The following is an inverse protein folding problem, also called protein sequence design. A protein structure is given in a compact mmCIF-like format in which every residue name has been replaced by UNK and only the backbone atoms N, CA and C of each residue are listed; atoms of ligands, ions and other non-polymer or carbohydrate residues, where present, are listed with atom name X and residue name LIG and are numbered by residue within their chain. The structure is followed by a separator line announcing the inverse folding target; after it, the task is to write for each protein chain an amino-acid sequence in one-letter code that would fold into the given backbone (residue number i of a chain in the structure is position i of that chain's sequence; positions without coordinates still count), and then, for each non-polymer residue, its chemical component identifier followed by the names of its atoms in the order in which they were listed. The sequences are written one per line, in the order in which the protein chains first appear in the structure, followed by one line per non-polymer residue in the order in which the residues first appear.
data_IF_216312802797
#
_entry.id   IF_216312802797
#
_cell.length_a   1.000
_cell.length_b   1.000
_cell.length_c   1.000
_cell.angle_alpha   90.00
_cell.angle_beta   90.00
_cell.angle_gamma   90.00
#
_symmetry.space_group_name_H-M   'P 1'
#
loop_
_entity.id
_entity.type
_entity.pdbx_description
1 polymer ?
#
# COMPACT_ATOMS: atom_id res chain seq x y z
N UNK A 1 12.67 2.22 -0.79
CA UNK A 1 13.39 2.02 0.88
C UNK A 1 13.14 3.11 1.10
N UNK A 2 13.65 4.31 0.82
CA UNK A 2 13.73 5.62 2.00
C UNK A 2 12.29 5.89 2.28
N UNK A 3 10.85 5.89 1.80
CA UNK A 3 9.91 6.50 2.05
C UNK A 3 9.32 5.47 3.15
N UNK A 4 9.55 4.24 3.25
CA UNK A 4 9.50 2.86 4.25
C UNK A 4 10.10 3.43 5.50
N UNK A 5 11.05 3.92 5.05
CA UNK A 5 12.36 4.29 6.32
C UNK A 5 11.72 5.30 7.31
N UNK A 6 11.43 6.32 6.23
CA UNK A 6 10.82 8.00 6.60
C UNK A 6 9.85 7.50 7.42
N UNK A 7 8.52 6.74 6.73
CA UNK A 7 7.33 6.35 7.44
C UNK A 7 7.37 5.83 9.02
N UNK A 8 8.16 4.70 8.74
CA UNK A 8 8.91 3.80 10.23
C UNK A 8 9.32 5.12 11.32
N UNK A 9 9.64 5.93 10.65
CA UNK A 9 10.74 7.42 11.58
C UNK A 9 9.62 7.86 12.07
N UNK A 10 8.24 7.92 12.10
CA UNK A 10 7.89 8.73 12.80
C UNK A 10 7.15 7.99 13.99
N UNK A 11 7.42 8.77 14.91
CA UNK A 11 6.87 8.03 16.47
C UNK A 11 5.68 9.11 17.25
N UNK A 12 5.27 10.21 16.33
CA UNK A 12 4.36 10.99 16.90
C UNK A 12 3.06 9.93 16.73
N UNK A 13 1.59 9.96 17.52
CA UNK A 13 0.93 9.29 17.14
C UNK A 13 0.13 9.75 16.02
N UNK A 14 -0.28 8.89 15.55
CA UNK A 14 -1.24 9.71 13.60
C UNK A 14 -2.79 9.73 14.63
N UNK A 15 -3.04 10.99 14.43
CA UNK A 15 -4.93 10.92 14.35
C UNK A 15 -5.16 10.95 13.11
N UNK A 16 -4.66 10.59 11.64
CA UNK A 16 -5.16 10.40 10.54
C UNK A 16 -5.94 9.53 10.50
N UNK A 17 -5.57 7.77 11.37
CA UNK A 17 -6.52 7.32 11.40
C UNK A 17 -6.63 6.49 12.86
N UNK A 18 -7.69 6.28 13.17
CA UNK A 18 -8.02 5.34 14.33
C UNK A 18 -7.93 3.97 14.69
N UNK A 19 -7.97 3.45 13.01
CA UNK A 19 -8.11 1.93 12.94
C UNK A 19 -6.13 0.95 12.24
N UNK A 20 -6.42 0.01 12.55
CA UNK A 20 -4.53 -0.29 12.31
C UNK A 20 -4.84 -0.43 10.53
N UNK A 21 -4.37 0.24 9.89
CA UNK A 21 -3.89 -0.21 8.32
C UNK A 21 -2.87 -0.84 8.21
N UNK A 22 -2.08 -2.35 8.97
CA UNK A 22 -0.99 -2.69 8.74
C UNK A 22 -1.20 -3.44 7.93
N UNK A 23 -2.61 -3.99 7.59
CA UNK A 23 -2.87 -4.71 6.74
C UNK A 23 -3.77 -4.41 5.22
N UNK A 24 -4.06 -4.83 4.28
CA UNK A 24 -5.01 -4.13 3.19
C UNK A 24 -6.56 -3.98 3.62
N UNK A 25 -7.16 -2.91 3.26
CA UNK A 25 -8.50 -3.10 3.94
C UNK A 25 -8.98 -1.62 3.33
N UNK A 26 -10.68 -1.61 2.96
CA UNK A 26 -11.12 -1.05 2.49
C UNK A 26 -11.01 0.75 3.59
N UNK A 27 -10.68 1.70 2.80
CA UNK A 27 -10.38 3.17 3.24
C UNK A 27 -11.75 3.33 4.10
N UNK A 28 -10.78 3.75 5.64
CA UNK A 28 -11.20 3.92 6.55
C UNK A 28 -12.40 5.48 6.38
N UNK A 29 -13.57 5.14 7.07
CA UNK A 29 -14.77 6.07 6.60
C UNK A 29 -14.24 7.58 7.25
N UNK A 30 -13.47 7.42 8.54
CA UNK A 30 -12.69 8.16 9.45
C UNK A 30 -11.58 9.65 8.65
N UNK A 31 -10.88 8.50 7.47
CA UNK A 31 -9.63 9.15 6.30
C UNK A 31 -9.99 9.76 5.79
N UNK A 32 -9.20 11.15 6.09
CA UNK A 32 -9.58 12.43 5.12
C UNK A 32 -8.69 12.39 4.24
N UNK A 33 -9.03 12.24 2.78
CA UNK A 33 -8.54 11.94 1.31
C UNK A 33 -7.18 13.43 1.02
N UNK A 34 -8.12 14.09 1.30
CA UNK A 34 -7.46 15.29 1.44
C UNK A 34 -5.99 15.70 2.12
N UNK A 35 -5.83 14.77 3.24
CA UNK A 35 -4.34 14.73 3.97
C UNK A 35 -3.87 13.72 3.33
N UNK A 36 -3.64 13.19 2.60
CA UNK A 36 -2.79 12.13 1.23
C UNK A 36 -2.44 12.97 0.61
N UNK A 37 -1.43 13.12 0.11
CA UNK A 37 -0.87 13.91 -0.99
C UNK A 37 0.07 12.82 -1.71
N UNK A 38 -0.16 12.40 -2.66
CA UNK A 38 0.29 11.43 -4.03
C UNK A 38 1.73 11.89 -4.30
N UNK A 39 2.82 10.82 -3.99
CA UNK A 39 4.49 10.91 -3.97
C UNK A 39 4.81 10.79 -5.03
N UNK A 40 3.86 9.29 -5.09
CA UNK A 40 4.67 8.29 -6.61
C UNK A 40 3.63 7.36 -6.53
N UNK A 41 3.95 6.17 -8.21
CA UNK A 41 3.04 5.24 -8.71
C UNK A 41 4.52 4.12 -8.83
N UNK A 42 3.55 2.97 -8.03
CA UNK A 42 4.50 1.93 -8.02
C UNK A 42 4.08 1.03 -9.68
N UNK A 43 2.62 1.88 -10.28
CA UNK A 43 2.77 1.41 -11.34
C UNK A 43 3.91 1.82 -12.37
N UNK A 44 4.53 1.44 -13.12
CA UNK A 44 5.78 1.49 -14.24
C UNK A 44 5.92 1.83 -15.22
N UNK A 45 4.99 1.11 -15.95
CA UNK A 45 4.54 1.89 -17.51
C UNK A 45 2.80 1.42 -17.36
N UNK A 46 2.33 3.04 -17.81
CA UNK A 46 1.11 2.84 -18.38
C UNK A 46 0.22 2.49 -19.32
N UNK A 47 1.31 1.44 -20.53
CA UNK A 47 0.94 1.02 -21.24
C UNK A 47 0.71 -0.89 -21.12
N UNK A 48 1.89 -1.48 -20.16
CA UNK A 48 2.12 -2.36 -19.44
C UNK A 48 0.64 -3.10 -18.86
N UNK A 49 0.39 -4.49 -19.20
CA UNK A 49 -0.25 -5.04 -18.28
C UNK A 49 -0.17 -5.62 -17.00
N UNK A 50 -0.07 -4.77 -15.59
CA UNK A 50 0.31 -5.47 -14.60
C UNK A 50 -0.04 -6.82 -14.55
N UNK A 51 0.64 -7.71 -14.06
CA UNK A 51 0.68 -8.95 -13.18
C UNK A 51 -0.59 -9.11 -12.14
N UNK A 52 -1.80 -10.07 -12.41
CA UNK A 52 -2.22 -10.06 -11.08
C UNK A 52 -1.93 -11.35 -10.52
N UNK A 53 -0.50 -11.75 -10.68
CA UNK A 53 0.36 -12.95 -9.66
C UNK A 53 0.41 -12.47 -8.10
N UNK A 54 0.53 -13.20 -6.89
CA UNK A 54 0.22 -12.36 -5.61
C UNK A 54 1.61 -12.87 -5.56
N UNK A 55 2.28 -12.33 -4.65
CA UNK A 55 3.52 -13.16 -3.95
C UNK A 55 3.60 -13.11 -1.87
N UNK A 56 3.16 -14.47 -1.85
CA UNK A 56 2.87 -14.64 -0.56
C UNK A 56 3.35 -16.47 -0.35
N UNK A 57 5.17 -16.17 -0.29
CA UNK A 57 5.46 -17.23 0.18
C UNK A 57 5.96 -18.52 1.66
N UNK A 58 4.88 -17.20 2.57
CA UNK A 58 4.66 -18.24 3.78
C UNK A 58 3.06 -18.24 3.96
N UNK A 59 2.31 -18.59 2.92
CA UNK A 59 0.69 -18.52 3.18
C UNK A 59 -0.11 -17.52 3.74
N UNK A 60 0.47 -16.16 3.92
CA UNK A 60 -0.24 -14.85 4.16
C UNK A 60 -0.98 -14.68 2.98
N UNK A 61 -2.25 -14.08 3.43
CA UNK A 61 -3.50 -13.51 2.90
C UNK A 61 -3.40 -12.24 2.74
N UNK A 62 -4.65 -11.65 1.95
CA UNK A 62 -4.38 -10.08 1.73
C UNK A 62 -4.46 -9.36 3.10
N UNK A 63 -5.38 -10.08 4.06
CA UNK A 63 -5.54 -9.45 5.30
C UNK A 63 -4.88 -9.62 6.39
N UNK A 64 -3.69 -9.98 5.76
CA UNK A 64 -2.56 -10.48 7.02
C UNK A 64 -1.60 -9.19 6.89
N UNK A 65 -1.13 -9.19 8.17
CA UNK A 65 -0.82 -7.26 8.74
C UNK A 65 0.63 -8.09 8.02
N UNK A 66 1.26 -9.25 8.23
CA UNK A 66 2.74 -9.68 8.37
C UNK A 66 3.02 -10.18 5.90
N UNK A 67 2.06 -9.87 5.29
CA UNK A 67 2.08 -10.16 4.58
C UNK A 67 2.83 -9.30 3.58
N UNK A 68 3.82 -10.00 2.58
CA UNK A 68 4.65 -9.15 2.24
C UNK A 68 4.85 -8.02 1.18
N UNK A 69 5.04 -6.62 1.27
CA UNK A 69 5.27 -5.60 0.32
C UNK A 69 5.90 -5.58 -0.79
N UNK A 70 5.49 -6.28 -1.67
CA UNK A 70 6.74 -6.73 -3.23
C UNK A 70 6.35 -6.25 -3.98
N UNK A 71 6.73 -5.06 -4.51
CA UNK A 71 6.55 -4.10 -5.68
C UNK A 71 5.85 -4.43 -7.27
N UNK A 72 6.49 -5.29 -7.47
CA UNK A 72 6.24 -6.00 -8.66
C UNK A 72 5.10 -6.95 -9.09
N UNK A 73 4.33 -7.40 -7.85
CA UNK A 73 3.33 -8.25 -7.67
C UNK A 73 2.20 -7.49 -7.54
N UNK A 74 0.69 -7.80 -7.53
CA UNK A 74 -0.51 -7.63 -7.11
C UNK A 74 -0.51 -7.56 -5.25
N UNK A 75 -1.19 -6.58 -4.92
CA UNK A 75 -2.21 -5.03 -5.51
C UNK A 75 -0.79 -4.21 -5.81
N UNK A 76 0.65 -4.67 -5.40
CA UNK A 76 1.63 -3.34 -5.40
C UNK A 76 2.15 -2.58 -6.71
N UNK A 77 2.10 -3.60 -7.38
CA UNK A 77 2.58 -3.36 -9.07
C UNK A 77 1.46 -1.67 -9.91
N UNK A 78 0.34 -1.51 -8.88
CA UNK A 78 -0.83 -1.14 -9.13
C UNK A 78 -0.88 0.16 -7.98
N UNK A 79 -0.36 0.13 -7.34
CA UNK A 79 -0.67 1.01 -5.97
C UNK A 79 0.05 2.32 -6.42
N UNK A 80 -0.62 3.76 -6.23
CA UNK A 80 -0.04 4.59 -5.89
C UNK A 80 0.56 5.02 -4.34
N UNK A 81 1.99 5.42 -4.44
CA UNK A 81 2.14 5.69 -2.52
C UNK A 81 2.00 7.54 -2.33
N UNK A 82 1.41 7.11 -1.02
CA UNK A 82 0.81 8.52 -0.57
C UNK A 82 1.72 9.01 0.85
N UNK A 83 1.30 10.27 1.24
CA UNK A 83 2.12 10.99 2.44
C UNK A 83 1.02 11.48 3.34
N UNK A 84 0.95 11.28 4.47
CA UNK A 84 0.02 12.11 5.27
C UNK A 84 0.68 13.24 5.74
N UNK A 85 -0.28 14.27 5.50
CA UNK A 85 0.03 15.79 5.36
C UNK A 85 0.24 16.18 7.04
N UNK A 86 -0.75 15.37 7.94
CA UNK A 86 -0.51 15.38 9.32
C UNK A 86 0.58 14.84 10.04
N UNK A 87 1.23 13.77 9.75
CA UNK A 87 2.35 12.99 10.40
C UNK A 87 3.20 12.34 9.51
N UNK A 88 2.98 12.77 8.07
CA UNK A 88 4.42 12.18 7.24
C UNK A 88 4.43 10.59 6.86
N UNK A 89 3.54 9.74 7.74
CA UNK A 89 3.37 8.58 7.14
C UNK A 89 3.14 8.11 5.97
N UNK A 90 3.60 6.85 5.46
CA UNK A 90 3.04 6.73 3.64
C UNK A 90 2.19 5.38 3.60
N UNK A 91 1.52 5.53 3.00
CA UNK A 91 0.56 4.21 2.83
C UNK A 91 0.61 4.01 1.27
N UNK A 92 0.04 2.86 1.03
CA UNK A 92 -0.05 2.15 -0.46
C UNK A 92 -1.72 2.50 -0.82
N UNK A 93 -2.00 3.22 -1.86
CA UNK A 93 -3.37 2.87 -2.03
C UNK A 93 -3.66 2.23 -3.40
N UNK A 94 -4.58 2.07 -3.74
CA UNK A 94 -5.07 1.50 -5.11
C UNK A 94 -6.78 0.80 -5.52
N UNK A 95 -7.54 1.36 -6.48
CA UNK A 95 -8.59 0.94 -6.69
C UNK A 95 -8.80 -0.50 -6.99
N UNK A 96 -9.49 -0.92 -6.01
CA UNK A 96 -9.56 -2.57 -6.17
C UNK A 96 -10.64 -2.71 -7.10
N UNK A 97 -10.88 -3.26 -8.50
CA UNK A 97 -12.04 -3.26 -9.38
C UNK A 97 -12.34 -4.45 -9.30
N UNK A 98 -13.85 -5.06 -8.44
CA UNK A 98 -14.68 -6.08 -9.00
C UNK A 98 -15.40 -5.81 -10.35
N UNK A 99 -16.26 -7.29 -10.81
CA UNK A 99 -17.32 -7.07 -11.81
C UNK A 99 -18.03 -5.88 -11.84
N UNK A 100 -18.43 -5.47 -11.09
CA UNK A 100 -19.63 -4.07 -10.80
C UNK A 100 -19.47 -3.00 -10.03
N UNK A 101 -17.97 -2.97 -9.19
CA UNK A 101 -17.78 -2.01 -8.39
C UNK A 101 -16.17 -1.49 -8.34
N UNK A 102 -16.39 -0.71 -7.82
CA UNK A 102 -14.28 -0.43 -7.44
C UNK A 102 -14.63 0.35 -5.95
N UNK A 103 -13.92 -0.20 -5.21
CA UNK A 103 -13.26 0.08 -4.05
C UNK A 103 -11.86 0.93 -3.43
N UNK A 104 -11.93 1.81 -3.36
CA UNK A 104 -10.25 2.17 -2.91
C UNK A 104 -9.62 1.57 -1.38
N UNK A 105 -8.81 0.90 -1.56
CA UNK A 105 -8.23 0.10 -0.97
C UNK A 105 -6.92 0.86 0.04
N UNK A 106 -6.29 0.89 1.15
CA UNK A 106 -5.17 1.31 1.66
C UNK A 106 -4.15 0.31 2.64
N UNK A 107 -3.27 0.77 2.32
CA UNK A 107 -2.17 -0.10 3.37
C UNK A 107 -1.04 0.82 4.05
N UNK A 108 -0.71 0.76 5.22
CA UNK A 108 0.72 1.18 5.57
C UNK A 108 2.14 0.94 4.82
N UNK A 109 2.48 1.87 4.57
CA UNK A 109 4.08 1.14 3.79
C UNK A 109 5.17 0.75 5.16
N UNK A 110 5.68 -0.31 4.77
CA UNK A 110 6.31 -0.80 6.42
C UNK A 110 7.65 -1.50 6.15
N UNK A 111 8.58 -1.14 6.39
CA UNK A 111 9.85 -0.97 5.38
C UNK A 111 10.50 -2.76 6.13
N UNK A 112 9.78 -2.78 7.25
CA UNK A 112 10.15 -4.71 7.38
C UNK A 112 9.24 -5.63 6.17
N UNK A 113 8.32 -4.85 5.76
CA UNK A 113 7.92 -6.32 4.96
C UNK A 113 7.96 -6.41 3.35
N UNK A 114 8.94 -4.68 3.25
CA UNK A 114 9.70 -4.62 1.74
C UNK A 114 10.14 -5.77 1.61
N UNK A 115 9.79 -6.25 0.28
CA UNK A 115 10.99 -7.76 -0.11
C UNK A 115 10.45 -6.81 -2.11
N UNK A 116 11.54 -7.51 -2.72
CA UNK A 116 11.94 -7.15 -4.10
C UNK A 116 12.47 -8.31 -4.42
N UNK A 117 11.73 -9.54 -4.44
CA UNK A 117 11.42 -10.72 -5.47
C UNK A 117 12.01 -10.77 -7.03
N UNK A 118 12.48 -11.40 -8.15
CA UNK A 118 12.13 -11.33 -9.59
C UNK A 118 10.76 -11.14 -9.34
N UNK A 119 10.46 -10.52 -10.42
CA UNK A 119 9.38 -11.07 -11.17
C UNK A 119 9.57 -12.19 -11.61
N UNK A 120 8.58 -13.33 -11.53
CA UNK A 120 8.52 -14.68 -12.13
C UNK A 120 8.78 -14.47 -13.41
N UNK A 121 9.15 -15.78 -14.30
CA UNK A 121 9.63 -15.70 -16.10
C UNK A 121 7.97 -15.66 -16.57
#
# INVERSE_FOLDING_TARGET
MRLAQDSASVTAPCNCNKESLAAWRALPLGLKLDRLEEVGTLFDDPYDEPTFAEFHPAGTRYESEDAPIAPAFYPYNRCTVTRCLDCGRHYLRYNEAGGYFTELRIRALQPELLVDPPAGP
#
